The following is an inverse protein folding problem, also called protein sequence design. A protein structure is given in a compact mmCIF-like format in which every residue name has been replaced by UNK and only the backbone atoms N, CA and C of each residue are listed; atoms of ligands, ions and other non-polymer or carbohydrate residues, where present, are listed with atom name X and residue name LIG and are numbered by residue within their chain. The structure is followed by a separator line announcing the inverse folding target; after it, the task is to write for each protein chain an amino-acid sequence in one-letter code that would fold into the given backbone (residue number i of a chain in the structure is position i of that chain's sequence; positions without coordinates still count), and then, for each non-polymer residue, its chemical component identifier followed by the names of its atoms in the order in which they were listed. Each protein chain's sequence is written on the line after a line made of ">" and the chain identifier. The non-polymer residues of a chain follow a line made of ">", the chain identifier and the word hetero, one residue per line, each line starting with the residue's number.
data_IF_784764247811
#
_entry.id   IF_784764247811
#
_cell.length_a   1.000
_cell.length_b   1.000
_cell.length_c   1.000
_cell.angle_alpha   90.00
_cell.angle_beta   90.00
_cell.angle_gamma   90.00
#
_symmetry.space_group_name_H-M   'P 1'
#
loop_
_entity.id
_entity.type
_entity.pdbx_description
1 polymer ?
#
# COMPACT_ATOMS: atom_id res chain seq x y z
N UNK A 1 1.86 -7.14 21.99
CA UNK A 1 1.52 -5.84 21.45
C UNK A 1 2.58 -5.48 20.23
N UNK A 2 2.63 -6.07 18.88
CA UNK A 2 3.80 -6.00 18.21
C UNK A 2 3.55 -4.87 17.28
N UNK A 3 4.47 -4.09 17.34
CA UNK A 3 4.99 -2.84 16.43
C UNK A 3 4.44 -2.56 15.46
N UNK A 4 3.48 -1.25 15.28
CA UNK A 4 2.89 -0.64 14.00
C UNK A 4 3.46 0.01 13.66
N UNK A 5 5.13 0.58 14.02
CA UNK A 5 5.47 1.95 13.74
C UNK A 5 6.81 1.86 13.07
N UNK A 6 6.41 0.73 12.17
CA UNK A 6 7.58 0.71 10.41
C UNK A 6 6.43 0.56 9.46
N UNK A 7 5.36 0.28 9.33
CA UNK A 7 4.10 -0.10 8.23
C UNK A 7 4.28 1.20 7.21
N UNK A 8 4.30 2.63 8.14
CA UNK A 8 3.73 4.15 7.11
C UNK A 8 4.74 4.24 5.78
N UNK A 9 6.85 4.11 6.49
CA UNK A 9 7.31 4.49 5.48
C UNK A 9 7.29 3.55 4.78
N UNK A 10 6.53 2.81 4.39
CA UNK A 10 6.67 1.54 3.09
C UNK A 10 5.21 1.54 2.02
N UNK A 11 6.00 1.53 1.04
CA UNK A 11 4.51 1.00 -0.20
C UNK A 11 3.51 0.73 0.26
N UNK A 12 3.54 -0.72 1.17
CA UNK A 12 2.38 -0.91 1.78
C UNK A 12 1.36 -0.37 2.86
N UNK A 13 2.26 0.42 3.48
CA UNK A 13 1.59 1.64 4.35
C UNK A 13 0.57 2.58 3.63
N UNK A 14 1.53 3.18 2.88
CA UNK A 14 0.71 4.05 1.86
C UNK A 14 -0.26 3.60 0.91
N UNK A 15 -0.11 2.71 0.65
CA UNK A 15 -1.31 1.74 -0.01
C UNK A 15 -2.33 1.86 0.97
N UNK A 16 -2.39 1.33 2.07
CA UNK A 16 -3.26 0.99 2.62
C UNK A 16 -4.31 2.08 3.40
N UNK A 17 -3.22 3.57 3.82
CA UNK A 17 -3.87 4.59 3.82
C UNK A 17 -4.66 5.12 2.39
N UNK A 18 -4.48 5.08 1.58
CA UNK A 18 -5.26 5.33 0.18
C UNK A 18 -6.25 4.75 0.22
N UNK A 19 -6.14 3.69 0.67
CA UNK A 19 -7.38 2.59 0.74
C UNK A 19 -8.55 3.37 1.58
N UNK A 20 -8.26 3.42 3.37
CA UNK A 20 -9.02 4.33 4.04
C UNK A 20 -9.01 5.38 3.58
N UNK A 21 -8.57 6.50 2.93
CA UNK A 21 -8.87 7.65 2.75
C UNK A 21 -10.03 7.46 2.03
N UNK A 22 -10.18 6.48 0.71
CA UNK A 22 -11.50 6.68 -0.25
C UNK A 22 -12.23 5.26 0.14
N UNK A 23 -12.72 5.20 1.77
CA UNK A 23 -13.48 4.08 1.89
C UNK A 23 -12.90 2.40 1.11
N UNK A 24 -12.13 2.22 0.96
CA UNK A 24 -12.09 1.11 -0.40
C UNK A 24 -11.89 -0.34 0.66
N UNK A 25 -12.91 -1.17 0.76
CA UNK A 25 -13.11 -2.11 1.35
C UNK A 25 -11.80 -3.60 0.94
N UNK A 26 -10.71 -3.16 1.64
CA UNK A 26 -9.92 -4.61 1.30
C UNK A 26 -10.34 -5.89 0.82
N UNK A 27 -11.82 -6.16 1.34
CA UNK A 27 -12.30 -7.49 0.44
C UNK A 27 -12.53 -7.02 -1.34
N UNK A 28 -13.03 -6.03 -1.47
CA UNK A 28 -13.16 -5.59 -3.11
C UNK A 28 -11.89 -5.48 -3.81
N UNK A 29 -10.91 -4.61 -2.84
CA UNK A 29 -9.63 -4.52 -3.47
C UNK A 29 -8.46 -6.12 -3.83
N UNK A 30 -9.05 -6.78 -3.09
CA UNK A 30 -8.15 -8.47 -3.21
C UNK A 30 -9.06 -9.07 -4.32
N UNK A 31 -10.16 -8.32 -4.65
CA UNK A 31 -10.91 -8.98 -5.71
C UNK A 31 -10.22 -8.25 -7.10
N UNK A 32 -10.42 -7.13 -6.79
CA UNK A 32 -10.08 -6.12 -8.25
C UNK A 32 -8.23 -6.76 -8.48
N UNK A 33 -7.54 -6.63 -7.80
CA UNK A 33 -6.48 -6.95 -7.63
C UNK A 33 -5.58 -8.42 -8.06
N UNK A 34 -6.43 -9.21 -7.58
CA UNK A 34 -6.62 -10.54 -8.03
C UNK A 34 -5.63 -11.42 -7.28
N UNK A 35 -5.22 -10.13 -5.68
CA UNK A 35 -4.33 -10.82 -4.80
C UNK A 35 -5.23 -11.44 -3.61
N UNK A 36 -4.69 -12.36 -2.52
CA UNK A 36 -5.36 -12.65 -1.68
C UNK A 36 -5.44 -11.90 -0.30
N UNK A 37 -6.35 -11.59 0.14
CA UNK A 37 -6.12 -10.67 1.67
C UNK A 37 -4.60 -10.99 2.44
N UNK A 38 -4.38 -11.88 2.52
CA UNK A 38 -3.06 -12.57 3.42
C UNK A 38 -2.01 -12.16 2.67
N UNK A 39 -1.68 -12.13 1.15
CA UNK A 39 -0.83 -11.27 -0.05
C UNK A 39 -1.05 -9.76 0.77
N UNK A 40 -2.23 -9.21 0.97
CA UNK A 40 -2.10 -7.63 0.93
C UNK A 40 -1.86 -7.28 2.08
N UNK A 41 -2.50 -8.10 3.48
CA UNK A 41 -1.73 -8.02 4.86
C UNK A 41 -0.33 -7.95 5.01
N UNK A 42 0.28 -8.72 4.26
CA UNK A 42 1.86 -9.38 4.49
C UNK A 42 2.93 -7.92 3.65
N UNK A 43 1.91 -7.38 2.70
CA UNK A 43 2.44 -6.34 1.60
C UNK A 43 2.26 -5.03 2.73
N UNK A 44 0.83 -4.82 3.18
CA UNK A 44 0.56 -3.38 3.96
C UNK A 44 1.28 -3.46 5.51
N UNK A 45 1.76 -4.83 6.02
CA UNK A 45 2.76 -4.68 7.41
C UNK A 45 4.34 -4.49 7.13
N UNK A 46 4.63 -4.09 6.27
CA UNK A 46 6.27 -4.33 5.41
C UNK A 46 6.76 -6.26 5.35
N UNK A 47 6.20 -6.89 6.13
CA UNK A 47 6.15 -8.12 6.06
C UNK A 47 6.63 -8.90 4.84
N UNK A 48 6.50 -8.51 3.99
CA UNK A 48 6.73 -8.80 1.92
C UNK A 48 6.78 -7.51 1.21
N UNK A 49 8.09 -7.54 0.33
CA UNK A 49 8.02 -6.38 -0.33
C UNK A 49 7.44 -6.92 -1.55
N UNK A 50 6.75 -6.19 -2.43
CA UNK A 50 6.15 -6.44 -3.90
C UNK A 50 7.00 -6.35 -4.36
N UNK A 51 6.97 -6.86 -5.64
CA UNK A 51 7.88 -6.43 -6.78
C UNK A 51 7.17 -5.14 -7.53
N UNK A 52 7.57 -5.05 -8.51
CA UNK A 52 7.31 -3.80 -9.24
C UNK A 52 5.87 -4.07 -10.28
N UNK A 53 5.61 -5.61 -10.66
CA UNK A 53 4.63 -5.65 -11.56
C UNK A 53 3.38 -5.88 -10.48
N UNK A 54 3.53 -6.14 -9.00
CA UNK A 54 2.63 -6.83 -8.15
C UNK A 54 2.19 -4.70 -7.34
N UNK A 55 3.35 -3.71 -7.59
CA UNK A 55 2.96 -2.46 -7.52
C UNK A 55 2.23 -1.84 -8.51
N UNK A 56 2.35 -2.23 -9.46
CA UNK A 56 1.59 -1.56 -10.83
C UNK A 56 -0.24 -2.21 -10.87
N UNK A 57 -0.15 -3.80 -10.12
CA UNK A 57 -1.82 -4.32 -10.16
C UNK A 57 -2.42 -3.58 -9.18
N UNK A 58 -1.67 -3.48 -7.54
CA UNK A 58 -1.75 -2.36 -6.74
C UNK A 58 -2.30 -1.39 -6.81
N UNK A 59 -1.70 -0.43 -7.93
CA UNK A 59 -1.91 1.23 -8.37
C UNK A 59 -3.40 1.05 -9.21
N UNK A 60 -3.70 0.27 -10.28
CA UNK A 60 -4.58 0.23 -10.81
C UNK A 60 -5.99 0.38 -10.42
N UNK A 61 -6.60 -0.45 -9.25
CA UNK A 61 -8.09 -0.09 -8.83
C UNK A 61 -8.04 1.49 -8.32
N UNK A 62 -7.16 1.31 -7.70
CA UNK A 62 -6.87 3.00 -7.12
C UNK A 62 -6.43 4.58 -7.97
N UNK A 63 -6.70 4.18 -9.41
CA UNK A 63 -6.66 4.86 -10.86
C UNK A 63 -5.68 5.92 -10.17
N UNK A 64 -4.48 5.30 -9.66
CA UNK A 64 -3.34 6.25 -9.84
C UNK A 64 -2.01 5.62 -10.25
N UNK A 65 -1.51 6.32 -10.78
CA UNK A 65 0.25 5.80 -11.47
C UNK A 65 1.38 5.56 -10.06
N UNK A 66 2.08 4.69 -10.97
CA UNK A 66 3.10 4.43 -9.92
C UNK A 66 4.17 5.30 -9.24
N UNK A 67 4.03 6.22 -10.18
CA UNK A 67 5.35 7.40 -9.83
C UNK A 67 4.53 8.58 -8.64
N UNK A 68 3.27 8.58 -8.64
CA UNK A 68 2.16 9.16 -7.68
C UNK A 68 2.17 8.51 -6.48
N UNK A 69 2.37 7.12 -6.53
CA UNK A 69 2.52 6.27 -5.31
C UNK A 69 3.75 6.58 -5.07
N UNK A 70 5.18 6.73 -5.35
CA UNK A 70 6.38 6.92 -5.02
C UNK A 70 5.99 8.52 -4.44
N UNK A 71 5.74 9.19 -5.44
CA UNK A 71 5.71 10.50 -4.78
C UNK A 71 4.87 11.04 -3.36
N UNK A 72 3.68 9.54 -2.61
CA UNK A 72 3.01 9.56 -1.54
C UNK A 72 3.92 9.08 -0.57
N UNK A 73 5.20 8.31 -1.03
CA UNK A 73 5.79 7.67 -0.21
C UNK A 73 6.68 8.41 0.52
N UNK A 74 7.43 9.27 -0.48
CA UNK A 74 8.21 10.75 -0.50
C UNK A 74 7.87 11.67 0.67
N UNK A 75 6.68 11.92 0.37
CA UNK A 75 5.85 12.71 0.95
C UNK A 75 5.91 12.60 2.67
N UNK A 76 6.13 11.59 2.98
CA UNK A 76 5.68 10.78 4.35
C UNK A 76 6.95 10.46 5.12
N UNK A 77 8.15 10.84 4.54
CA UNK A 77 9.22 10.51 4.92
C UNK A 77 9.73 12.19 4.67
N UNK A 78 9.40 13.19 4.66
CA UNK A 78 10.13 14.43 4.55
C UNK A 78 9.73 15.33 6.54
N UNK A 79 9.00 14.26 7.38
CA UNK A 79 8.79 14.79 8.64
C UNK A 79 10.15 14.64 9.62
N UNK A 80 11.45 14.60 9.04
CA UNK A 80 12.38 14.56 9.86
C UNK A 80 13.76 15.47 9.38
N UNK A 81 13.13 16.49 9.65
CA UNK A 81 14.56 17.75 10.19
C UNK A 81 14.77 18.05 11.48
#
# INVERSE_FOLDING_TARGET
>A
MGTCYNAYMSIGGVLFQLLKSQNYPINQYSKDTGLSRSQLYKIFSGKHSPTLETVKKLTLPLNISVGELIDFVEADTADFD
#
